data_IF_312134230781
#
_entry.id   IF_312134230781
#
_cell.length_a   1.000
_cell.length_b   1.000
_cell.length_c   1.000
_cell.angle_alpha   90.00
_cell.angle_beta   90.00
_cell.angle_gamma   90.00
#
_symmetry.space_group_name_H-M   'P 1'
#
loop_
_entity.id
_entity.type
_entity.pdbx_description
1 polymer ?
#
# COMPACT_ATOMS: atom_id res chain seq x y z
N UNK A 1 11.10 -7.98 -1.46
CA UNK A 1 10.65 -8.39 -0.83
C UNK A 1 10.59 -9.46 -0.75
N UNK A 2 10.02 -10.44 0.37
CA UNK A 2 10.53 -12.09 0.18
C UNK A 2 8.78 -12.34 0.88
N UNK A 3 8.60 -13.64 0.79
CA UNK A 3 7.04 -14.32 0.89
C UNK A 3 7.60 -15.30 2.54
N UNK A 4 6.37 -15.23 2.97
CA UNK A 4 6.64 -16.41 4.17
C UNK A 4 5.36 -16.36 4.42
N UNK A 5 5.08 -17.82 4.73
CA UNK A 5 3.80 -18.09 4.66
C UNK A 5 3.63 -19.40 6.29
N UNK A 6 2.48 -18.93 6.96
CA UNK A 6 2.02 -19.75 7.91
C UNK A 6 0.17 -19.53 7.98
N UNK A 7 -0.18 -20.76 8.59
CA UNK A 7 -1.66 -21.25 8.47
C UNK A 7 -1.76 -20.91 9.97
N UNK A 8 -1.36 -20.81 11.26
CA UNK A 8 -0.94 -21.46 12.14
C UNK A 8 -0.70 -20.49 13.38
N UNK A 9 0.15 -19.63 12.90
CA UNK A 9 1.05 -18.19 13.44
C UNK A 9 2.11 -19.13 14.35
N UNK A 10 2.17 -20.38 13.98
CA UNK A 10 3.43 -21.26 14.75
C UNK A 10 4.36 -21.67 13.89
N UNK A 11 4.47 -22.15 12.79
CA UNK A 11 4.96 -22.67 11.66
C UNK A 11 5.25 -22.01 10.48
N UNK A 12 6.26 -21.95 10.16
CA UNK A 12 6.75 -21.00 8.34
C UNK A 12 6.96 -20.94 7.79
N UNK A 13 6.76 -21.28 6.52
CA UNK A 13 7.62 -21.73 5.28
C UNK A 13 8.24 -19.92 4.66
N UNK A 14 9.24 -20.13 4.44
CA UNK A 14 9.76 -19.23 3.98
C UNK A 14 9.69 -19.76 2.46
N UNK A 15 9.39 -19.01 1.20
CA UNK A 15 9.69 -19.33 -0.11
C UNK A 15 10.53 -18.34 -0.87
N UNK A 16 11.30 -17.91 -0.05
CA UNK A 16 12.00 -16.91 -0.87
C UNK A 16 11.98 -15.30 -1.16
N UNK A 17 12.68 -14.79 -2.30
CA UNK A 17 12.35 -13.93 -2.76
C UNK A 17 11.60 -13.61 -3.75
N UNK A 18 10.28 -12.51 -3.61
CA UNK A 18 9.04 -12.98 -4.76
C UNK A 18 9.05 -11.42 -5.50
N UNK A 19 9.59 -10.29 -4.84
CA UNK A 19 10.41 -9.27 -5.93
C UNK A 19 11.72 -9.16 -5.81
N UNK A 20 12.35 -8.70 -6.61
CA UNK A 20 13.56 -8.45 -6.41
C UNK A 20 14.41 -7.29 -6.05
N UNK A 21 15.52 -6.67 -5.40
CA UNK A 21 15.84 -5.31 -4.85
C UNK A 21 16.08 -4.28 -5.99
N UNK A 22 15.66 -3.09 -5.85
CA UNK A 22 15.19 -1.89 -4.80
C UNK A 22 13.28 -1.81 -4.95
N UNK A 23 12.40 -3.24 -3.88
CA UNK A 23 10.95 -3.21 -4.02
C UNK A 23 10.53 -3.20 -2.56
N UNK A 24 9.48 -2.54 -2.51
CA UNK A 24 9.24 -2.21 -1.15
C UNK A 24 7.39 -2.06 -1.08
N UNK A 25 6.52 -1.92 0.27
CA UNK A 25 5.48 -1.64 0.09
C UNK A 25 4.60 -2.45 -1.08
N UNK A 26 3.89 -3.86 -0.71
CA UNK A 26 4.21 -5.05 -1.13
C UNK A 26 2.51 -5.48 -0.65
N UNK A 27 1.31 -4.98 -1.21
CA UNK A 27 0.10 -5.09 -0.73
C UNK A 27 -0.27 -6.43 -1.37
N UNK A 28 -0.68 -7.19 -1.08
CA UNK A 28 -1.09 -8.56 -1.57
C UNK A 28 -2.69 -8.33 -1.79
N UNK A 29 -3.84 -8.67 -2.56
CA UNK A 29 -4.98 -9.10 -2.87
C UNK A 29 -5.65 -10.27 -1.99
N UNK A 30 -6.20 -10.45 -1.21
CA UNK A 30 -6.62 -11.20 -0.08
C UNK A 30 -7.27 -12.38 -0.82
N UNK A 31 -8.18 -11.91 -2.04
CA UNK A 31 -8.75 -13.06 -2.89
C UNK A 31 -8.26 -12.94 -4.19
N UNK A 32 -7.92 -13.85 -5.42
CA UNK A 32 -7.94 -14.12 -7.19
C UNK A 32 -8.72 -13.12 -7.59
N UNK A 33 -8.26 -12.27 -8.80
CA UNK A 33 -9.64 -11.84 -9.65
C UNK A 33 -9.42 -12.83 -10.90
N UNK A 34 -10.36 -13.51 -11.36
CA UNK A 34 -10.31 -14.31 -12.27
C UNK A 34 -9.38 -15.69 -11.38
N UNK A 35 -8.24 -15.94 -12.53
CA UNK A 35 -7.19 -16.99 -12.19
C UNK A 35 -5.89 -16.63 -11.43
N UNK A 36 -6.41 -15.13 -11.40
CA UNK A 36 -4.53 -14.81 -10.64
C UNK A 36 -4.46 -14.19 -9.31
N UNK A 37 -3.48 -14.36 -8.96
CA UNK A 37 -3.41 -13.33 -7.79
C UNK A 37 -2.85 -11.86 -7.67
N UNK A 38 -2.90 -11.02 -7.11
CA UNK A 38 -2.38 -9.54 -7.32
C UNK A 38 -1.67 -8.87 -6.51
N UNK A 39 -0.91 -7.94 -6.73
CA UNK A 39 -0.19 -7.80 -5.75
C UNK A 39 0.32 -6.06 -6.03
N UNK A 40 0.13 -4.91 -5.08
CA UNK A 40 1.11 -3.87 -5.61
C UNK A 40 2.67 -3.52 -4.57
N UNK A 41 3.04 -3.00 -5.43
CA UNK A 41 4.43 -2.82 -4.98
C UNK A 41 4.78 -1.81 -5.75
N UNK A 42 5.68 -1.16 -4.87
CA UNK A 42 6.65 -0.26 -5.10
C UNK A 42 8.17 -0.75 -5.53
N UNK A 43 8.60 -0.46 -6.96
CA UNK A 43 9.54 -0.67 -7.07
C UNK A 43 10.75 0.80 -7.31
N UNK A 44 11.70 1.01 -6.47
CA UNK A 44 12.52 2.01 -6.09
C UNK A 44 13.52 2.18 -7.17
N UNK A 45 13.24 2.27 -7.93
CA UNK A 45 14.78 2.75 -9.02
C UNK A 45 14.27 4.08 -9.89
N UNK A 46 15.26 5.05 -9.57
CA UNK A 46 14.57 6.33 -11.00
C UNK A 46 14.76 6.07 -11.94
N UNK A 47 14.75 5.17 -12.47
CA UNK A 47 15.00 4.44 -14.24
C UNK A 47 13.47 4.01 -14.46
N UNK A 48 12.71 3.78 -13.36
CA UNK A 48 11.55 3.79 -13.40
C UNK A 48 10.54 4.69 -13.44
N UNK A 49 10.87 5.76 -13.38
CA UNK A 49 10.35 7.39 -13.14
C UNK A 49 10.11 7.98 -11.77
N UNK A 50 10.23 6.56 -9.96
CA UNK A 50 10.38 7.04 -9.42
C UNK A 50 9.86 6.20 -8.29
N UNK A 51 9.11 6.72 -7.16
CA UNK A 51 8.41 6.07 -5.97
C UNK A 51 6.83 5.69 -6.23
N UNK A 52 6.35 5.11 -7.23
CA UNK A 52 5.10 4.91 -7.55
C UNK A 52 4.50 3.31 -7.52
N UNK A 53 3.20 3.80 -7.68
CA UNK A 53 2.38 2.05 -7.08
C UNK A 53 2.29 1.18 -8.08
N UNK A 54 2.94 0.22 -8.52
CA UNK A 54 3.00 -0.92 -9.07
C UNK A 54 1.89 -1.68 -8.79
N UNK A 55 1.45 -2.23 -10.09
CA UNK A 55 0.61 -3.99 -10.12
C UNK A 55 1.45 -4.64 -10.37
N UNK A 56 1.20 -6.09 -9.85
CA UNK A 56 1.98 -7.18 -10.28
C UNK A 56 0.80 -8.16 -10.54
N UNK A 57 0.44 -9.44 -11.46
CA UNK A 57 -0.26 -10.85 -11.36
C UNK A 57 0.77 -12.01 -10.93
N UNK A 58 0.11 -12.98 -10.35
CA UNK A 58 1.14 -14.17 -10.37
C UNK A 58 -0.27 -15.04 -10.35
N UNK A 59 0.22 -16.43 -10.93
CA UNK A 59 -0.31 -17.62 -11.13
C UNK A 59 -0.44 -18.80 -9.36
N UNK A 60 0.39 -17.86 -8.56
CA UNK A 60 0.85 -19.01 -7.84
C UNK A 60 1.63 -18.15 -6.28
N UNK A 61 1.72 -16.69 -6.77
CA UNK A 61 2.14 -15.99 -5.25
C UNK A 61 4.00 -15.94 -5.39
N UNK A 62 4.45 -16.99 -6.54
CA UNK A 62 5.76 -17.02 -6.10
C UNK A 62 6.03 -16.55 -7.53
N UNK A 63 5.59 -16.52 -8.70
CA UNK A 63 6.21 -15.63 -9.72
C UNK A 63 5.36 -14.62 -10.14
N UNK A 64 5.91 -13.46 -10.33
CA UNK A 64 5.30 -12.36 -10.48
C UNK A 64 5.63 -11.46 -11.53
N UNK A 65 4.60 -10.98 -12.32
CA UNK A 65 4.73 -10.54 -13.52
C UNK A 65 3.82 -9.58 -14.23
N UNK A 66 3.98 -9.43 -15.38
CA UNK A 66 2.53 -7.92 -16.06
C UNK A 66 2.48 -6.82 -15.55
N UNK A 67 3.75 -6.52 -15.27
CA UNK A 67 3.92 -5.05 -14.12
C UNK A 67 3.29 -4.02 -15.01
N UNK A 68 2.47 -3.48 -14.21
CA UNK A 68 2.05 -1.88 -14.53
C UNK A 68 2.03 -0.72 -13.63
N UNK A 69 2.28 0.06 -13.77
CA UNK A 69 2.35 1.43 -12.86
C UNK A 69 0.98 2.04 -13.03
N UNK A 70 0.47 2.19 -11.92
CA UNK A 70 -1.35 2.32 -11.38
C UNK A 70 -1.16 3.68 -10.92
N UNK A 71 -0.34 4.12 -10.02
CA UNK A 71 -0.31 5.76 -9.78
C UNK A 71 0.95 5.72 -9.53
N UNK A 72 1.04 7.43 -9.88
CA UNK A 72 2.30 7.55 -9.93
C UNK A 72 2.01 9.55 -8.52
N UNK A 73 3.29 9.57 -8.51
CA UNK A 73 3.14 11.00 -7.79
C UNK A 73 2.26 12.37 -8.40
N UNK A 74 2.16 13.42 -7.69
CA UNK A 74 0.84 14.64 -8.40
C UNK A 74 1.45 16.01 -7.99
N UNK A 75 2.08 16.37 -9.22
CA UNK A 75 3.08 17.56 -8.93
C UNK A 75 2.16 18.53 -8.07
N UNK A 76 2.75 19.38 -6.82
CA UNK A 76 2.21 20.35 -6.23
C UNK A 76 1.05 19.82 -5.11
N UNK A 77 0.76 18.51 -5.22
CA UNK A 77 -0.41 17.92 -4.21
C UNK A 77 0.77 17.39 -2.97
N UNK A 78 -0.19 17.24 -1.75
CA UNK A 78 0.47 16.16 -1.15
C UNK A 78 1.44 14.80 -1.30
N UNK A 79 1.27 14.18 -2.12
CA UNK A 79 2.01 13.09 -2.79
C UNK A 79 2.34 13.27 -3.47
N UNK A 80 3.65 14.30 -3.81
CA UNK A 80 4.42 14.83 -4.79
C UNK A 80 5.26 14.39 -4.98
N UNK A 81 6.05 13.62 -3.79
CA UNK A 81 7.87 13.18 -3.70
C UNK A 81 7.39 11.62 -3.73
N UNK A 82 6.46 11.11 -3.48
CA UNK A 82 6.53 9.26 -3.17
C UNK A 82 5.06 9.19 -3.02
N UNK A 83 4.95 8.05 -3.47
CA UNK A 83 3.15 7.32 -3.60
C UNK A 83 3.74 5.37 -3.34
N UNK A 84 2.79 4.77 -2.06
CA UNK A 84 3.44 3.65 -2.09
C UNK A 84 2.04 2.98 -0.98
N UNK A 85 1.90 1.45 -1.53
CA UNK A 85 0.43 0.80 -1.08
C UNK A 85 0.83 0.46 0.38
N UNK A 86 -0.53 0.63 0.86
CA UNK A 86 -0.46 0.05 2.48
C UNK A 86 -0.53 -1.28 2.98
N UNK A 87 -1.63 -1.84 3.60
CA UNK A 87 -2.27 -2.82 3.74
C UNK A 87 -2.62 -3.48 2.31
N UNK A 88 -3.33 -4.74 2.71
CA UNK A 88 -4.24 -5.55 1.50
C UNK A 88 -5.80 -4.36 1.20
N UNK A 89 -5.70 -4.28 -0.44
CA UNK A 89 -6.64 -3.88 -0.65
C UNK A 89 -8.34 -4.68 -0.14
N UNK A 90 -9.09 -3.51 -0.13
CA UNK A 90 -9.99 -3.93 0.52
C UNK A 90 -11.28 -3.85 -0.64
N UNK A 91 -11.95 -5.35 -0.57
CA UNK A 91 -13.02 -5.41 -1.31
C UNK A 91 -13.98 -4.77 -1.13
N UNK A 92 -14.89 -4.08 -2.35
CA UNK A 92 -16.41 -3.11 -2.21
C UNK A 92 -17.09 -3.52 -3.11
N UNK A 93 -18.03 -3.38 -2.99
CA UNK A 93 -18.71 -3.24 -4.19
C UNK A 93 -18.39 -2.25 -5.27
N UNK A 94 -17.92 -1.42 -5.31
CA UNK A 94 -17.63 -0.03 -6.12
C UNK A 94 -16.36 -0.55 -6.89
N UNK A 95 -15.12 -1.37 -6.37
CA UNK A 95 -13.88 -1.78 -6.57
C UNK A 95 -13.26 -2.14 -5.37
N UNK A 96 -11.71 -2.32 -5.57
CA UNK A 96 -10.58 -2.37 -4.11
C UNK A 96 -10.01 -1.40 -4.14
N UNK A 97 -10.92 -1.08 -2.85
CA UNK A 97 -9.90 0.37 -2.15
C UNK A 97 -8.79 0.01 -1.33
N UNK A 98 -7.18 0.75 -1.86
CA UNK A 98 -6.83 1.11 -1.31
C UNK A 98 -6.34 1.90 -0.76
N UNK A 99 -5.66 1.63 0.90
CA UNK A 99 -5.49 3.03 1.81
C UNK A 99 -3.84 3.25 1.29
N UNK A 100 -3.59 3.81 0.39
CA UNK A 100 -2.11 3.97 0.50
C UNK A 100 -1.56 5.45 1.08
N UNK A 101 -0.19 4.86 0.96
CA UNK A 101 0.38 6.69 1.62
C UNK A 101 1.22 6.95 0.40
N UNK A 102 1.31 9.10 0.73
CA UNK A 102 2.15 9.49 0.01
C UNK A 102 2.44 10.25 0.67
N UNK A 103 3.72 10.97 0.45
CA UNK A 103 4.54 11.76 0.96
C UNK A 103 5.10 13.26 0.43
N UNK A 104 5.49 14.35 0.83
CA UNK A 104 5.73 15.61 0.33
C UNK A 104 7.40 15.77 -0.07
N UNK A 105 7.68 16.61 -0.33
CA UNK A 105 9.25 16.67 -0.14
C UNK A 105 9.90 17.32 0.93
N UNK A 106 8.95 17.19 2.30
CA UNK A 106 9.42 18.03 3.31
C UNK A 106 9.54 16.38 4.68
N UNK A 107 8.49 15.14 3.53
CA UNK A 107 8.76 14.34 4.77
C UNK A 107 7.23 13.63 5.14
N UNK A 108 6.65 14.83 5.07
CA UNK A 108 5.33 14.43 5.81
C UNK A 108 4.20 13.56 5.16
N UNK A 109 4.30 12.25 5.31
CA UNK A 109 3.40 11.55 5.54
C UNK A 109 1.92 11.10 5.69
N UNK A 110 1.66 11.19 4.43
CA UNK A 110 -0.39 11.07 4.91
C UNK A 110 -0.77 10.10 4.55
N UNK A 111 -1.83 9.56 4.52
CA UNK A 111 -2.68 8.38 3.79
C UNK A 111 -4.06 9.29 3.03
N UNK A 112 -4.25 8.59 1.87
CA UNK A 112 -4.91 9.00 0.68
C UNK A 112 -5.70 7.33 0.11
N UNK A 113 -6.81 7.67 -0.30
CA UNK A 113 -7.42 6.29 -1.03
C UNK A 113 -7.65 6.38 -2.18
N UNK A 114 -7.37 5.11 -2.79
CA UNK A 114 -7.03 4.74 -4.22
C UNK A 114 -7.92 3.38 -4.43
N UNK A 115 -9.20 3.82 -5.44
CA UNK A 115 -10.23 2.81 -5.78
C UNK A 115 -9.58 2.01 -7.38
N UNK A 116 -9.69 1.03 -6.89
CA UNK A 116 -8.84 -0.04 -8.53
C UNK A 116 -10.54 -0.78 -9.17
N UNK A 117 -10.12 -0.91 -10.27
CA UNK A 117 -11.33 -1.68 -10.71
C UNK A 117 -11.62 -3.40 -10.15
N UNK A 118 -12.56 -3.60 -10.04
CA UNK A 118 -12.97 -5.20 -9.45
C UNK A 118 -12.39 -6.44 -10.64
N UNK A 119 -12.47 -5.94 -12.14
CA UNK A 119 -11.82 -6.92 -12.46
C UNK A 119 -10.49 -6.95 -13.60
N UNK A 120 -10.31 -5.74 -13.18
CA UNK A 120 -9.08 -5.16 -13.60
C UNK A 120 -8.28 -3.98 -12.91
N UNK A 121 -7.60 -4.63 -11.94
CA UNK A 121 -7.03 -3.90 -10.96
C UNK A 121 -6.20 -2.31 -11.53
N UNK A 122 -5.66 -3.09 -12.44
CA UNK A 122 -4.79 -2.10 -13.22
C UNK A 122 -5.04 -0.56 -13.44
N UNK A 123 -7.10 0.07 -13.54
CA UNK A 123 -7.61 0.55 -13.93
C UNK A 123 -7.81 1.40 -12.71
N UNK A 124 -7.37 2.68 -12.37
CA UNK A 124 -7.75 3.94 -11.35
C UNK A 124 -9.30 4.21 -11.55
N UNK A 125 -9.95 3.54 -10.98
CA UNK A 125 -11.24 4.83 -11.05
C UNK A 125 -11.48 5.83 -10.15
N UNK A 126 -11.05 5.49 -9.24
CA UNK A 126 -11.00 7.31 -8.10
C UNK A 126 -9.61 7.27 -7.45
N UNK A 127 -9.25 8.45 -7.06
CA UNK A 127 -8.41 8.82 -6.19
C UNK A 127 -8.75 9.83 -5.30
N UNK A 128 -8.21 9.87 -4.27
CA UNK A 128 -8.53 11.23 -3.01
C UNK A 128 -7.89 12.17 -3.74
N UNK A 129 -8.45 13.15 -3.51
CA UNK A 129 -7.53 14.81 -3.70
C UNK A 129 -6.73 15.11 -2.77
N UNK A 130 -7.71 15.30 -1.38
CA UNK A 130 -7.02 15.73 -0.34
C UNK A 130 -7.09 14.63 0.54
N UNK A 131 -5.54 14.28 1.57
CA UNK A 131 -5.66 13.08 2.62
C UNK A 131 -6.63 12.56 3.15
N UNK A 132 -6.89 11.85 3.48
CA UNK A 132 -8.28 10.94 4.69
C UNK A 132 -7.70 11.27 5.63
N UNK A 133 -6.09 10.90 5.87
CA UNK A 133 -5.51 11.39 7.30
C UNK A 133 -3.97 11.89 6.98
N UNK A 134 -3.40 12.99 7.95
CA UNK A 134 -2.50 13.46 8.20
C UNK A 134 -2.06 13.44 9.84
N UNK A 135 -1.13 13.30 10.00
CA UNK A 135 -0.42 13.98 11.09
C UNK A 135 -0.74 15.08 11.99
N UNK A 136 -1.44 14.68 12.72
CA UNK A 136 -2.14 16.41 13.19
C UNK A 136 -1.57 16.26 15.24
N UNK A 137 -1.63 14.69 15.66
CA UNK A 137 -1.09 14.43 17.37
C UNK A 137 -0.16 14.97 17.72
N UNK A 138 0.27 14.97 18.35
CA UNK A 138 1.60 15.30 18.96
C UNK A 138 2.56 14.40 18.48
N UNK A 139 2.26 13.42 19.04
CA UNK A 139 2.90 11.92 18.55
C UNK A 139 3.01 11.45 17.53
N UNK A 140 2.16 11.86 15.79
CA UNK A 140 2.37 12.07 14.60
C UNK A 140 3.33 12.85 14.39
N UNK A 141 3.40 13.93 14.71
CA UNK A 141 4.53 14.74 14.58
C UNK A 141 6.64 14.52 15.23
N UNK A 142 6.11 14.39 16.32
CA UNK A 142 7.10 13.94 16.95
C UNK A 142 7.49 12.98 17.39
N UNK A 143 8.92 12.51 16.91
CA UNK A 143 9.19 10.53 16.92
C UNK A 143 10.51 10.29 16.42
N UNK A 144 10.52 8.92 16.13
CA UNK A 144 11.87 8.49 15.49
C UNK A 144 11.95 9.05 14.03
N UNK A 145 10.78 9.44 13.14
CA UNK A 145 10.51 9.76 11.68
C UNK A 145 9.48 10.70 12.14
N UNK A 146 9.63 11.76 12.70
CA UNK A 146 8.44 13.11 12.94
C UNK A 146 7.26 13.00 11.64
N UNK A 147 5.97 13.84 11.62
CA UNK A 147 5.47 14.56 10.54
C UNK A 147 4.46 12.79 9.54
N UNK A 148 4.59 11.54 10.64
CA UNK A 148 4.12 10.33 9.77
C UNK A 148 2.94 9.54 10.31
N UNK A 149 2.21 9.65 9.39
CA UNK A 149 0.82 8.73 9.67
C UNK A 149 1.18 7.18 8.40
N UNK A 150 1.29 5.98 9.04
CA UNK A 150 1.56 5.08 7.64
C UNK A 150 0.74 3.85 8.24
N UNK A 151 -0.12 3.61 7.03
CA UNK A 151 -0.75 1.77 7.71
C UNK A 151 -0.30 0.61 7.78
N UNK A 152 -0.11 -0.19 8.03
CA UNK A 152 0.23 -1.25 8.83
C UNK A 152 -1.11 -2.74 8.64
N UNK A 153 -2.19 -1.95 8.67
CA UNK A 153 -3.39 -2.86 8.80
C UNK A 153 -4.36 -2.67 9.07
N UNK A 154 -5.79 -3.83 8.67
CA UNK A 154 -6.67 -3.05 8.78
C UNK A 154 -7.77 -4.37 9.43
N UNK A 155 -8.96 -3.84 10.02
CA UNK A 155 -9.88 -4.46 10.00
C UNK A 155 -11.40 -4.25 9.31
N UNK A 156 -12.04 -4.93 9.00
CA UNK A 156 -13.29 -4.23 7.94
C UNK A 156 -14.46 -5.23 8.78
N UNK A 157 -15.50 -4.48 9.31
CA UNK A 157 -16.86 -5.01 9.79
C UNK A 157 -17.62 -3.91 9.22
N UNK A 158 -18.25 -4.60 8.38
CA UNK A 158 -19.58 -3.99 7.64
C UNK A 158 -18.81 -2.81 7.34
N UNK A 159 -19.63 -1.52 7.01
CA UNK A 159 -19.26 -0.41 7.11
C UNK A 159 -18.16 -0.20 7.67
N UNK A 160 -17.55 -0.51 8.52
CA UNK A 160 -16.45 -0.14 9.56
C UNK A 160 -14.98 -0.58 9.13
N UNK A 161 -14.08 -0.09 9.15
CA UNK A 161 -13.03 0.01 8.86
C UNK A 161 -11.89 0.39 9.90
N UNK A 162 -11.32 -0.55 10.64
CA UNK A 162 -10.56 0.23 12.21
C UNK A 162 -9.13 -0.23 11.01
N UNK A 163 -8.13 0.92 11.23
CA UNK A 163 -7.09 1.29 10.53
C UNK A 163 -6.21 1.03 11.72
N UNK A 164 -4.86 0.23 11.66
CA UNK A 164 -3.86 0.57 12.59
C UNK A 164 -2.41 0.67 11.81
N UNK A 165 -2.44 1.96 12.41
CA UNK A 165 -1.28 2.79 11.92
C UNK A 165 0.14 3.26 12.24
N UNK A 166 1.26 2.99 12.24
CA UNK A 166 2.53 3.70 12.83
C UNK A 166 2.43 5.39 12.39
N UNK A 167 2.95 5.48 13.85
CA UNK A 167 2.79 6.89 13.76
C UNK A 167 4.63 7.87 14.65
N UNK A 168 4.96 8.59 13.33
CA UNK A 168 6.12 9.30 13.55
C UNK A 168 7.52 7.67 13.66
N UNK A 169 6.85 6.69 13.05
CA UNK A 169 7.93 5.14 12.87
C UNK A 169 8.28 4.69 14.62
N UNK A 170 7.72 5.21 15.36
CA UNK A 170 8.11 5.47 16.77
C UNK A 170 6.87 4.20 17.74
N UNK A 171 5.33 4.49 17.10
CA UNK A 171 4.14 3.91 18.02
C UNK A 171 3.23 3.44 17.08
N UNK A 172 2.53 2.67 17.50
CA UNK A 172 1.85 1.68 16.63
C UNK A 172 0.11 2.91 17.21
N UNK A 173 -0.72 3.18 16.67
CA UNK A 173 -1.94 3.85 16.66
C UNK A 173 -3.40 3.28 16.04
N UNK A 174 -4.42 3.35 16.45
CA UNK A 174 -5.80 2.90 16.07
C UNK A 174 -6.52 4.13 15.40
N UNK A 175 -7.34 4.24 14.04
CA UNK A 175 -7.98 5.15 14.31
C UNK A 175 -9.39 4.20 13.43
#
# INVERSE_FOLDING_TARGET
>A
VGLIHTNDWKNYTRHGMIFPPHNKDCALFEQKIGDRYFALHRPSSPELGGNYIWLAESPDRLHWGNHKCVATTRDGMWDCARVGAGAAPIKTEEGWLEIYHGADFNHRYCLGALLLDLNDPSKVIARSEEPIMEPIAAYEQTGFFGNVVFTNGHLVDGDTITMYYGASDEVICKA
#
